data_IF_092316908559
#
_entry.id   IF_092316908559
#
_cell.length_a   1.000
_cell.length_b   1.000
_cell.length_c   1.000
_cell.angle_alpha   90.00
_cell.angle_beta   90.00
_cell.angle_gamma   90.00
#
_symmetry.space_group_name_H-M   'P 1'
#
loop_
_entity.id
_entity.type
_entity.pdbx_description
1 polymer ?
#
# COMPACT_ATOMS: atom_id res chain seq x y z
N UNK A 1 38.14 13.77 39.58
CA UNK A 1 37.53 13.83 38.03
C UNK A 1 37.36 12.68 37.52
N UNK A 2 36.01 12.29 37.24
CA UNK A 2 35.88 10.81 36.20
C UNK A 2 35.38 12.03 34.86
N UNK A 3 35.66 11.85 33.50
CA UNK A 3 35.30 12.14 32.51
C UNK A 3 34.24 11.33 32.12
N UNK A 4 32.63 12.01 32.52
CA UNK A 4 31.80 11.09 32.17
C UNK A 4 31.23 11.22 30.82
N UNK A 5 31.35 10.50 30.06
CA UNK A 5 30.96 9.75 28.38
C UNK A 5 29.36 10.44 28.53
N UNK A 6 29.02 11.10 28.48
CA UNK A 6 27.57 11.28 27.46
C UNK A 6 27.61 10.90 26.83
N UNK A 7 26.71 9.49 26.43
CA UNK A 7 26.43 9.23 25.79
C UNK A 7 25.10 9.77 25.57
N UNK A 8 24.93 10.86 24.64
CA UNK A 8 24.30 11.51 23.99
C UNK A 8 22.87 10.21 23.08
N UNK A 9 22.24 10.02 23.96
CA UNK A 9 21.08 8.95 23.42
C UNK A 9 20.19 10.11 22.85
N UNK A 10 20.25 9.90 21.69
CA UNK A 10 19.31 10.99 20.82
C UNK A 10 18.06 10.12 21.28
N UNK A 11 17.01 10.80 21.82
CA UNK A 11 15.64 11.03 22.10
C UNK A 11 15.04 11.17 20.86
N UNK A 12 15.58 9.78 19.69
CA UNK A 12 14.94 9.43 18.69
C UNK A 12 13.52 9.26 19.01
N UNK A 13 12.52 9.70 17.97
CA UNK A 13 11.01 9.76 18.04
C UNK A 13 11.13 8.38 17.56
N UNK A 14 10.15 7.81 18.45
CA UNK A 14 10.33 6.20 18.18
C UNK A 14 8.47 6.03 17.42
N UNK A 15 8.72 5.01 16.02
CA UNK A 15 7.47 5.15 15.28
C UNK A 15 7.47 3.41 14.84
N UNK A 16 6.28 3.02 14.88
CA UNK A 16 5.71 1.54 14.98
C UNK A 16 4.98 0.97 13.22
N UNK A 17 5.59 0.64 12.67
CA UNK A 17 4.54 0.68 11.79
C UNK A 17 4.17 -1.00 11.31
N UNK A 18 3.45 -1.51 10.61
CA UNK A 18 3.12 -2.85 10.20
C UNK A 18 2.82 -2.69 8.53
N UNK A 19 3.60 -3.27 7.93
CA UNK A 19 3.58 -3.29 6.45
C UNK A 19 2.79 -4.42 5.78
N UNK A 20 2.19 -4.21 4.93
CA UNK A 20 0.93 -5.03 4.52
C UNK A 20 1.27 -5.24 3.22
N UNK A 21 1.40 -6.43 2.46
CA UNK A 21 1.75 -6.28 0.97
C UNK A 21 0.96 -7.62 0.46
N UNK A 22 0.75 -7.10 -1.07
CA UNK A 22 0.34 -8.37 -1.77
C UNK A 22 1.17 -9.24 -2.91
N UNK A 23 2.75 -8.83 -2.60
CA UNK A 23 4.08 -9.10 -2.77
C UNK A 23 4.89 -8.99 -1.37
N UNK A 24 5.97 -9.40 -1.70
CA UNK A 24 7.15 -9.30 -0.65
C UNK A 24 7.20 -7.93 -0.15
N UNK A 25 7.51 -7.85 1.01
CA UNK A 25 7.73 -6.62 1.60
C UNK A 25 9.38 -6.44 1.91
N UNK A 26 10.11 -7.56 2.24
CA UNK A 26 11.30 -7.59 2.78
C UNK A 26 12.62 -6.62 2.77
N UNK A 27 12.72 -5.89 1.13
CA UNK A 27 13.69 -5.49 0.55
C UNK A 27 12.79 -3.66 0.98
N UNK A 28 11.81 -3.36 1.08
CA UNK A 28 11.04 -2.65 1.49
C UNK A 28 10.76 -2.22 3.27
N UNK A 29 11.01 -3.28 4.22
CA UNK A 29 11.19 -2.78 5.13
C UNK A 29 12.48 -2.91 5.53
N UNK A 30 13.48 -3.41 5.11
CA UNK A 30 15.11 -2.89 5.12
C UNK A 30 15.02 -1.04 5.10
N UNK A 31 14.74 -0.90 3.22
CA UNK A 31 14.80 0.47 3.10
C UNK A 31 14.45 1.25 4.21
N UNK A 32 13.16 1.19 4.36
CA UNK A 32 12.30 2.09 5.75
C UNK A 32 12.81 2.23 6.69
N UNK A 33 13.44 1.12 6.86
CA UNK A 33 14.13 1.51 8.39
C UNK A 33 15.48 1.84 8.37
N UNK A 34 15.90 2.08 7.09
CA UNK A 34 16.72 2.85 7.14
C UNK A 34 17.06 4.22 6.42
N UNK A 35 16.05 4.63 5.91
CA UNK A 35 15.50 6.13 5.80
C UNK A 35 14.85 6.50 6.64
N UNK A 36 14.32 5.67 8.09
CA UNK A 36 13.55 6.12 8.72
C UNK A 36 14.96 6.54 10.14
N UNK A 37 16.15 6.24 10.45
CA UNK A 37 16.77 6.39 10.64
C UNK A 37 18.20 7.65 10.04
N UNK A 38 17.83 7.72 8.99
CA UNK A 38 18.61 8.60 7.88
C UNK A 38 18.06 10.11 8.77
N UNK A 39 16.85 10.27 9.15
CA UNK A 39 15.67 11.12 9.24
C UNK A 39 15.51 11.69 11.28
N UNK A 40 16.59 10.65 11.97
CA UNK A 40 16.57 10.66 13.27
C UNK A 40 15.20 9.81 14.22
N UNK A 41 14.50 8.91 12.92
CA UNK A 41 13.32 8.12 13.97
C UNK A 41 14.15 6.47 14.29
N UNK A 42 14.16 6.32 15.32
CA UNK A 42 13.81 4.57 15.84
C UNK A 42 12.66 4.08 15.35
N UNK A 43 12.78 3.23 14.73
CA UNK A 43 11.88 2.58 13.43
C UNK A 43 11.44 0.99 13.93
N UNK A 44 10.48 0.77 14.36
CA UNK A 44 9.95 -0.54 14.45
C UNK A 44 8.92 -1.45 13.16
N UNK A 45 9.46 -2.11 12.42
CA UNK A 45 8.59 -2.38 11.60
C UNK A 45 8.58 -4.10 11.19
N UNK A 46 7.12 -4.07 11.05
CA UNK A 46 6.77 -5.54 11.53
C UNK A 46 5.76 -5.80 10.05
N UNK A 47 6.28 -7.09 9.48
CA UNK A 47 5.82 -7.52 8.47
C UNK A 47 4.50 -8.40 8.59
N UNK A 48 3.52 -8.52 7.72
CA UNK A 48 2.60 -9.77 7.79
C UNK A 48 3.11 -10.65 6.48
N UNK A 49 2.41 -11.84 6.70
CA UNK A 49 2.94 -12.74 5.31
C UNK A 49 1.88 -12.59 3.88
N UNK A 50 2.53 -12.87 2.91
CA UNK A 50 1.98 -12.83 1.53
C UNK A 50 0.57 -13.47 1.77
N UNK A 51 0.04 -12.18 0.98
CA UNK A 51 -0.86 -12.33 0.75
C UNK A 51 -2.27 -12.42 1.45
N UNK A 52 -2.01 -11.97 3.08
CA UNK A 52 -2.98 -11.80 4.35
C UNK A 52 -3.33 -10.22 4.55
N UNK A 53 -3.14 -9.38 3.43
CA UNK A 53 -3.32 -7.98 3.36
C UNK A 53 -5.24 -7.89 3.81
N UNK A 54 -6.18 -8.44 3.15
CA UNK A 54 -7.26 -8.76 3.83
C UNK A 54 -7.92 -9.05 4.97
N UNK A 55 -7.22 -10.47 5.22
CA UNK A 55 -7.21 -10.54 6.56
C UNK A 55 -7.17 -9.82 7.85
N UNK A 56 -5.65 -9.11 7.45
CA UNK A 56 -5.10 -8.66 8.24
C UNK A 56 -5.37 -7.05 8.90
N UNK A 57 -6.25 -6.25 7.11
CA UNK A 57 -7.51 -5.11 7.70
C UNK A 57 -8.64 -5.86 7.95
N UNK A 58 -8.92 -6.43 8.29
CA UNK A 58 -10.22 -7.26 8.90
C UNK A 58 -10.33 -7.52 10.12
N UNK A 59 -8.45 -7.71 10.88
CA UNK A 59 -8.41 -8.12 12.32
C UNK A 59 -8.63 -6.96 13.27
N UNK A 60 -9.41 -7.28 14.11
CA UNK A 60 -9.56 -6.33 15.46
C UNK A 60 -8.61 -6.33 16.26
N UNK A 61 -7.84 -7.16 16.50
CA UNK A 61 -6.83 -7.23 17.89
C UNK A 61 -5.97 -7.89 16.92
N UNK A 62 -5.29 -6.40 16.42
CA UNK A 62 -3.92 -5.83 15.57
C UNK A 62 -3.15 -5.73 17.04
N UNK A 63 -1.68 -6.07 16.39
CA UNK A 63 -0.54 -5.26 16.83
C UNK A 63 -0.83 -3.58 17.22
N UNK A 64 -0.35 -2.81 18.39
CA UNK A 64 -0.42 -1.68 18.65
C UNK A 64 0.48 -1.02 17.63
N UNK A 65 0.09 -0.46 16.26
CA UNK A 65 1.49 0.53 15.72
C UNK A 65 0.59 1.77 15.67
N UNK A 66 1.89 2.55 15.10
CA UNK A 66 1.30 4.31 14.70
C UNK A 66 0.89 4.32 13.22
N UNK A 67 1.51 3.44 12.33
CA UNK A 67 1.32 3.14 10.97
C UNK A 67 0.84 2.04 10.43
N UNK A 68 -0.68 1.72 9.26
CA UNK A 68 0.11 0.97 8.28
C UNK A 68 0.57 1.16 7.55
N UNK A 69 1.04 0.11 6.75
CA UNK A 69 1.42 0.96 5.10
C UNK A 69 1.32 -0.52 4.16
N UNK A 70 -0.20 -0.39 3.64
CA UNK A 70 -0.39 -1.10 2.58
C UNK A 70 0.48 -0.87 1.09
N UNK A 71 1.10 -1.83 0.75
CA UNK A 71 1.94 -1.69 -0.61
C UNK A 71 1.00 -2.87 -1.28
N UNK A 72 0.59 -2.14 -2.44
CA UNK A 72 -0.81 -2.87 -3.53
C UNK A 72 0.26 -3.18 -4.94
N UNK A 73 -0.09 -3.82 -5.90
CA UNK A 73 0.89 -4.20 -6.85
C UNK A 73 -0.08 -4.87 -7.78
N UNK A 74 0.36 -4.34 -9.13
CA UNK A 74 -0.88 -4.78 -10.46
C UNK A 74 -0.87 -6.69 -10.68
N UNK A 75 -0.35 -7.14 -9.61
CA UNK A 75 -0.25 -8.72 -10.33
C UNK A 75 -1.37 -9.18 -9.28
N UNK A 76 -0.96 -8.72 -7.94
CA UNK A 76 -2.08 -9.23 -6.54
C UNK A 76 -3.48 -8.72 -7.01
N UNK A 77 -3.59 -7.67 -7.60
CA UNK A 77 -5.08 -7.17 -8.20
C UNK A 77 -6.06 -7.48 -9.58
N UNK A 78 -4.62 -7.68 -10.53
CA UNK A 78 -5.11 -8.01 -11.86
C UNK A 78 -4.12 -9.32 -12.18
N UNK A 79 -4.11 -10.40 -11.59
CA UNK A 79 -3.61 -11.42 -12.43
C UNK A 79 -4.82 -11.72 -13.75
N UNK A 80 -4.71 -11.44 -14.53
CA UNK A 80 -5.76 -11.78 -15.55
C UNK A 80 -5.39 -13.02 -16.18
N UNK A 81 -6.66 -13.93 -16.13
CA UNK A 81 -7.09 -15.87 -16.20
C UNK A 81 -7.51 -15.59 -17.62
N UNK A 82 -6.56 -15.59 -18.67
CA UNK A 82 -6.85 -15.76 -19.76
C UNK A 82 -8.13 -16.75 -20.69
N UNK A 83 -8.22 -17.63 -19.59
CA UNK A 83 -9.64 -18.57 -19.70
C UNK A 83 -10.89 -17.68 -18.96
N UNK A 84 -10.54 -16.79 -18.56
CA UNK A 84 -12.27 -16.16 -18.57
C UNK A 84 -12.57 -15.34 -19.21
N UNK A 85 -14.06 -15.30 -19.02
CA UNK A 85 -14.53 -14.09 -20.21
C UNK A 85 -14.01 -12.79 -19.49
N UNK A 86 -14.22 -11.97 -20.49
CA UNK A 86 -13.77 -10.18 -19.96
C UNK A 86 -14.51 -9.57 -19.15
N UNK A 87 -16.19 -9.74 -19.39
CA UNK A 87 -16.93 -9.58 -18.05
C UNK A 87 -17.04 -10.14 -16.77
N UNK A 88 -16.52 -11.30 -16.94
CA UNK A 88 -15.90 -12.04 -15.28
C UNK A 88 -15.31 -11.39 -14.87
N UNK A 89 -13.86 -11.22 -15.62
CA UNK A 89 -12.59 -10.83 -14.58
C UNK A 89 -12.68 -9.44 -14.39
N UNK A 90 -13.84 -8.77 -15.42
CA UNK A 90 -13.86 -7.18 -14.22
C UNK A 90 -14.53 -7.13 -13.60
N UNK A 91 -15.77 -8.31 -13.49
CA UNK A 91 -16.44 -7.82 -12.09
C UNK A 91 -15.52 -8.52 -10.75
N UNK A 92 -14.40 -9.51 -11.20
CA UNK A 92 -13.84 -9.95 -10.11
C UNK A 92 -13.00 -9.01 -9.67
N UNK A 93 -12.39 -7.58 -10.35
CA UNK A 93 -11.78 -6.92 -10.23
C UNK A 93 -12.63 -5.90 -9.59
N UNK A 94 -13.80 -5.40 -10.14
CA UNK A 94 -14.66 -4.36 -9.21
C UNK A 94 -14.79 -4.88 -7.94
N UNK A 95 -14.87 -6.12 -7.41
CA UNK A 95 -15.46 -6.93 -6.39
C UNK A 95 -13.97 -6.96 -5.88
N UNK A 96 -13.35 -6.83 -6.13
CA UNK A 96 -12.04 -6.74 -5.09
C UNK A 96 -11.66 -5.56 -4.93
N UNK A 97 -12.03 -4.50 -5.89
CA UNK A 97 -11.87 -3.30 -5.07
C UNK A 97 -12.57 -2.55 -4.07
N UNK A 98 -13.79 -3.15 -4.69
CA UNK A 98 -14.96 -2.84 -3.29
C UNK A 98 -14.50 -3.23 -2.39
N UNK A 99 -14.23 -4.55 -2.09
CA UNK A 99 -13.82 -5.12 -0.72
C UNK A 99 -12.16 -4.75 0.07
N UNK A 100 -11.86 -4.22 -0.74
CA UNK A 100 -10.33 -3.63 -0.63
C UNK A 100 -10.35 -2.07 0.37
N UNK A 101 -11.60 -1.45 -0.41
CA UNK A 101 -11.94 0.03 0.12
C UNK A 101 -12.63 -0.22 1.04
N UNK A 102 -13.42 -0.66 1.42
CA UNK A 102 -14.56 -1.30 2.78
C UNK A 102 -13.32 -1.49 3.56
N UNK A 103 -12.36 -2.42 3.52
CA UNK A 103 -11.66 -2.99 4.74
C UNK A 103 -10.65 -1.80 5.08
N UNK A 104 -10.32 -1.39 4.18
CA UNK A 104 -9.36 0.07 4.47
C UNK A 104 -9.83 0.96 5.15
N UNK A 105 -11.19 1.47 4.93
CA UNK A 105 -12.25 1.77 5.60
C UNK A 105 -12.26 1.57 6.93
N UNK A 106 -13.17 0.24 6.92
CA UNK A 106 -13.66 -0.26 8.45
C UNK A 106 -12.16 -0.02 9.62
N UNK A 107 -11.19 -0.40 8.64
CA UNK A 107 -9.65 -1.03 9.12
C UNK A 107 -9.19 1.14 9.96
N UNK A 108 -9.71 1.65 9.15
CA UNK A 108 -9.14 3.12 9.89
C UNK A 108 -10.41 3.98 10.65
N UNK A 109 -11.34 3.49 10.96
CA UNK A 109 -12.68 3.94 11.41
C UNK A 109 -12.24 3.12 12.68
N UNK A 110 -12.04 1.81 12.68
CA UNK A 110 -11.79 1.23 14.22
C UNK A 110 -10.23 1.60 14.88
N UNK A 111 -9.25 2.01 14.08
CA UNK A 111 -7.80 1.78 14.82
C UNK A 111 -7.22 3.51 14.97
N UNK A 112 -7.05 3.82 15.81
CA UNK A 112 -6.41 4.97 15.58
C UNK A 112 -5.38 5.67 14.77
N UNK A 113 -4.49 4.04 13.97
CA UNK A 113 -3.18 4.38 13.14
C UNK A 113 -3.75 4.74 12.32
N UNK A 114 -2.78 5.46 11.49
CA UNK A 114 -2.66 5.90 10.22
C UNK A 114 -2.56 4.88 8.68
N UNK A 115 -3.28 4.93 8.23
CA UNK A 115 -3.10 4.13 6.81
C UNK A 115 -2.83 4.61 5.55
N UNK A 116 -1.52 3.91 5.26
CA UNK A 116 -0.86 4.63 3.61
C UNK A 116 -0.99 3.70 2.82
N UNK A 117 -1.42 4.08 1.66
CA UNK A 117 -2.03 2.80 0.83
C UNK A 117 -0.99 3.14 -0.47
N UNK A 118 -0.21 2.47 -1.37
CA UNK A 118 0.15 3.12 -2.72
C UNK A 118 -0.53 2.71 -3.47
N UNK A 119 -1.15 3.63 -4.62
CA UNK A 119 -1.77 3.55 -5.46
C UNK A 119 -0.93 2.48 -6.56
N UNK A 120 -1.97 2.08 -7.49
CA UNK A 120 -1.69 1.04 -8.29
C UNK A 120 -0.73 2.24 -10.01
N UNK A 121 0.41 1.61 -9.80
CA UNK A 121 1.36 2.51 -11.30
C UNK A 121 1.12 2.29 -12.15
N UNK A 122 0.97 3.43 -13.19
CA UNK A 122 0.83 2.84 -14.78
C UNK A 122 1.10 1.33 -15.73
N UNK A 123 0.46 1.15 -15.88
CA UNK A 123 0.41 -0.20 -17.07
C UNK A 123 1.87 0.44 -17.74
N UNK A 124 3.27 -0.20 -17.46
CA UNK A 124 4.36 -0.36 -18.81
C UNK A 124 3.59 -0.47 -20.15
N UNK A 125 2.64 -1.80 -20.75
CA UNK A 125 2.18 -2.20 -21.69
C UNK A 125 0.29 -2.13 -21.65
N UNK A 126 -0.31 -1.81 -22.75
CA UNK A 126 -1.35 -2.03 -22.85
C UNK A 126 -1.85 -3.38 -23.27
N UNK A 127 -3.23 -3.59 -22.56
CA UNK A 127 -4.08 -5.02 -22.58
C UNK A 127 -4.73 -5.12 -23.73
N UNK A 128 -4.96 -3.47 -23.61
CA UNK A 128 -6.77 -3.62 -25.08
C UNK A 128 -5.97 -2.46 -26.15
N UNK A 129 -4.47 -2.45 -26.40
CA UNK A 129 -4.12 -1.75 -27.27
C UNK A 129 -5.05 -0.28 -27.31
N UNK A 130 -5.24 0.22 -28.83
CA UNK A 130 -5.56 1.82 -28.36
C UNK A 130 -6.61 2.14 -27.44
N UNK A 131 -7.76 1.23 -27.23
CA UNK A 131 -8.87 1.33 -26.10
C UNK A 131 -8.46 0.92 -24.55
N UNK A 132 -7.44 0.48 -24.23
CA UNK A 132 -6.67 0.39 -22.92
C UNK A 132 -7.34 1.28 -21.89
N UNK A 133 -7.34 2.93 -21.71
CA UNK A 133 -7.86 3.52 -21.01
C UNK A 133 -9.83 3.99 -21.31
N UNK A 134 -10.03 2.93 -22.16
CA UNK A 134 -11.88 2.93 -22.24
C UNK A 134 -12.35 1.77 -22.19
N UNK A 135 -11.77 0.57 -22.65
CA UNK A 135 -12.22 -0.77 -22.32
C UNK A 135 -11.85 -1.25 -21.16
N UNK A 136 -12.69 -2.39 -20.81
CA UNK A 136 -12.99 -2.57 -19.28
C UNK A 136 -11.78 -3.28 -19.00
N UNK A 137 -11.29 -3.82 -19.93
CA UNK A 137 -10.00 -5.12 -20.25
C UNK A 137 -8.83 -4.59 -20.03
N UNK A 138 -8.75 -3.13 -20.35
CA UNK A 138 -7.27 -2.22 -20.18
C UNK A 138 -6.62 -2.00 -19.38
N UNK A 139 -5.61 -2.38 -19.44
CA UNK A 139 -4.66 -1.96 -17.75
C UNK A 139 -5.12 -0.67 -17.14
N UNK A 140 -4.96 0.66 -18.30
CA UNK A 140 -5.09 2.27 -17.94
C UNK A 140 -6.66 1.81 -17.40
N UNK A 141 -7.81 1.10 -17.82
CA UNK A 141 -8.76 1.51 -17.08
C UNK A 141 -8.82 1.25 -15.85
N UNK A 142 -8.47 -0.15 -15.84
CA UNK A 142 -8.03 -0.98 -14.31
C UNK A 142 -7.50 -0.56 -13.45
N UNK A 143 -6.18 -0.04 -13.68
CA UNK A 143 -5.39 1.43 -12.62
C UNK A 143 -6.10 2.54 -12.54
N UNK A 144 -6.75 3.17 -13.38
CA UNK A 144 -7.40 4.68 -13.43
C UNK A 144 -8.61 4.20 -11.99
N UNK A 145 -9.56 3.22 -12.51
CA UNK A 145 -10.75 2.36 -11.70
C UNK A 145 -10.75 2.74 -10.32
N UNK A 146 -9.50 1.32 -9.82
CA UNK A 146 -8.74 1.22 -8.72
C UNK A 146 -8.08 2.61 -8.19
N UNK A 147 -7.31 3.14 -8.81
CA UNK A 147 -6.61 4.38 -7.92
C UNK A 147 -7.84 5.56 -7.77
N UNK A 148 -8.86 5.80 -8.91
CA UNK A 148 -10.02 6.63 -8.23
C UNK A 148 -10.99 5.88 -7.03
N UNK A 149 -11.18 4.41 -7.18
CA UNK A 149 -11.39 4.60 -5.79
C UNK A 149 -11.06 4.69 -4.31
N UNK A 150 -9.38 4.37 -4.40
CA UNK A 150 -8.86 4.79 -3.45
C UNK A 150 -8.28 6.47 -2.77
N UNK A 151 -8.30 7.00 -4.08
CA UNK A 151 -8.56 8.66 -4.16
C UNK A 151 -9.65 9.47 -3.23
N UNK A 152 -10.91 8.63 -3.92
CA UNK A 152 -12.27 8.81 -3.46
C UNK A 152 -12.19 8.37 -2.05
N UNK A 153 -12.19 7.55 -1.21
CA UNK A 153 -11.85 6.65 -0.28
C UNK A 153 -10.89 8.03 1.03
N UNK A 154 -9.47 8.23 0.27
CA UNK A 154 -8.92 9.57 0.95
C UNK A 154 -9.62 10.65 1.45
N UNK A 155 -9.79 10.72 0.45
CA UNK A 155 -10.57 12.56 0.30
C UNK A 155 -11.93 12.40 1.74
N UNK A 156 -12.66 11.22 1.28
CA UNK A 156 -14.16 10.97 2.45
C UNK A 156 -13.05 10.49 4.28
N UNK A 157 -12.02 10.17 3.97
CA UNK A 157 -11.16 9.47 5.19
C UNK A 157 -9.79 9.54 5.39
N UNK A 158 -10.04 10.83 6.56
CA UNK A 158 -7.91 11.94 6.99
C UNK A 158 -7.52 10.94 7.15
N UNK A 159 -7.50 9.44 8.01
CA UNK A 159 -6.66 8.45 7.84
C UNK A 159 -6.52 7.28 6.99
N UNK A 160 -6.71 7.96 5.99
CA UNK A 160 -6.29 6.90 4.48
C UNK A 160 -5.36 8.24 3.91
N UNK A 161 -3.85 7.94 4.00
CA UNK A 161 -2.92 8.65 3.05
C UNK A 161 -3.09 7.77 1.78
N UNK A 162 -2.53 8.26 0.51
CA UNK A 162 -1.70 7.70 -0.48
C UNK A 162 -0.48 7.65 -0.56
N UNK A 163 0.26 6.86 -1.36
CA UNK A 163 1.74 7.24 -2.09
C UNK A 163 1.28 7.06 -3.46
N UNK A 164 1.40 8.26 -4.18
CA UNK A 164 1.51 7.97 -5.59
C UNK A 164 2.47 6.90 -6.19
N UNK A 165 2.33 5.76 -6.10
CA UNK A 165 3.41 4.88 -6.83
C UNK A 165 4.33 5.45 -8.51
N UNK A 166 3.71 6.17 -9.34
CA UNK A 166 3.81 6.67 -10.48
C UNK A 166 4.66 8.01 -10.12
N UNK A 167 4.53 8.81 -9.23
CA UNK A 167 5.57 9.54 -8.32
C UNK A 167 6.63 9.38 -7.81
N UNK A 168 6.66 8.67 -6.81
CA UNK A 168 7.46 7.37 -6.38
C UNK A 168 8.39 6.77 -7.31
N UNK A 169 8.32 6.31 -8.30
CA UNK A 169 9.15 5.89 -9.13
C UNK A 169 9.74 6.53 -10.31
N UNK A 170 9.39 8.00 -10.33
CA UNK A 170 9.60 8.61 -11.56
C UNK A 170 10.90 9.39 -11.10
N UNK A 171 11.55 8.90 -10.01
CA UNK A 171 13.14 8.93 -10.17
C UNK A 171 13.87 7.95 -10.26
N UNK A 172 13.13 6.74 -10.24
CA UNK A 172 13.83 5.61 -10.36
C UNK A 172 13.62 4.81 -12.15
N UNK A 173 13.11 5.46 -12.87
CA UNK A 173 13.22 5.26 -14.12
C UNK A 173 14.76 5.84 -14.85
N UNK A 174 14.74 4.82 -15.85
CA UNK A 174 16.09 4.98 -16.39
C UNK A 174 16.43 6.48 -16.89
#
# INVERSE_FOLDING_TARGET
>A
MPIGSDETSSSGQSVRLRLLGFSTTDILAKELTRSLAEIGFDSRISQADFGVVMPELMRRDGEAVDGVVVVTDPRGFHARDWRQPSVVAQRHVEEKTIAFVLALDGFAAASPSQVLVTTLPQSAAPLAGALDGHHPDGAAFLVHAFNGALRELARRNPRVGLIDADLAMAAVAP
#
